data_IF_331960362792
#
_entry.id   IF_331960362792
#
_cell.length_a   1.000
_cell.length_b   1.000
_cell.length_c   1.000
_cell.angle_alpha   90.00
_cell.angle_beta   90.00
_cell.angle_gamma   90.00
#
_symmetry.space_group_name_H-M   'P 1'
#
loop_
_entity.id
_entity.type
_entity.pdbx_description
1 polymer ?
#
# COMPACT_ATOMS: atom_id res chain seq x y z
N UNK A 1 -9.33 22.60 -27.68
CA UNK A 1 -9.71 21.04 -27.55
C UNK A 1 -8.77 21.57 -25.89
N UNK A 2 -7.36 21.64 -25.63
CA UNK A 2 -6.92 21.77 -24.20
C UNK A 2 -7.22 22.06 -23.49
N UNK A 3 -7.88 23.61 -23.83
CA UNK A 3 -8.39 24.65 -22.19
C UNK A 3 -9.77 23.91 -21.69
N UNK A 4 -10.53 23.15 -22.65
CA UNK A 4 -11.82 22.39 -22.01
C UNK A 4 -11.53 21.17 -21.81
N UNK A 5 -10.60 20.83 -21.86
CA UNK A 5 -10.33 19.35 -21.11
C UNK A 5 -9.71 19.51 -19.97
N UNK A 6 -8.73 20.85 -19.63
CA UNK A 6 -8.15 21.79 -18.32
C UNK A 6 -9.42 21.88 -17.44
N UNK A 7 -10.23 22.92 -18.06
CA UNK A 7 -10.98 23.16 -17.31
C UNK A 7 -12.27 22.24 -16.81
N UNK A 8 -12.48 21.15 -17.71
CA UNK A 8 -13.05 19.97 -16.87
C UNK A 8 -12.67 19.30 -15.79
N UNK A 9 -11.09 19.24 -16.12
CA UNK A 9 -10.14 18.62 -14.95
C UNK A 9 -10.22 19.45 -13.84
N UNK A 10 -10.84 20.38 -13.66
CA UNK A 10 -10.52 21.53 -12.63
C UNK A 10 -11.56 21.31 -11.88
N UNK A 11 -12.65 21.36 -12.89
CA UNK A 11 -14.02 21.15 -12.42
C UNK A 11 -14.17 19.68 -11.97
N UNK A 12 -13.46 18.63 -11.91
CA UNK A 12 -13.53 17.25 -10.94
C UNK A 12 -13.00 17.87 -9.67
N UNK A 13 -12.81 19.03 -8.76
CA UNK A 13 -12.22 19.68 -8.06
C UNK A 13 -12.70 20.38 -7.26
N UNK A 14 -13.85 20.91 -7.94
CA UNK A 14 -15.00 21.56 -7.60
C UNK A 14 -15.76 20.73 -6.79
N UNK A 15 -17.06 21.10 -5.73
CA UNK A 15 -18.07 21.05 -4.96
C UNK A 15 -17.60 20.01 -3.92
N UNK A 16 -16.70 19.91 -3.00
CA UNK A 16 -16.35 19.19 -1.82
C UNK A 16 -16.60 19.95 -0.75
N UNK A 17 -16.77 19.88 0.54
CA UNK A 17 -17.27 19.80 1.38
C UNK A 17 -15.63 20.72 2.25
N UNK A 18 -15.46 21.55 3.15
CA UNK A 18 -14.64 22.12 3.67
C UNK A 18 -13.85 21.15 3.80
N UNK A 19 -14.61 19.49 5.23
CA UNK A 19 -13.95 18.69 5.83
C UNK A 19 -13.26 17.88 4.48
N UNK A 20 -13.74 17.66 3.47
CA UNK A 20 -13.54 16.94 2.34
C UNK A 20 -11.57 17.20 2.42
N UNK A 21 -11.46 18.81 2.12
CA UNK A 21 -10.41 19.09 1.75
C UNK A 21 -9.15 19.02 2.84
N UNK A 22 -9.74 19.53 4.08
CA UNK A 22 -9.19 19.03 5.22
C UNK A 22 -8.48 17.74 5.29
N UNK A 23 -9.56 16.39 5.08
CA UNK A 23 -9.02 15.53 5.62
C UNK A 23 -8.22 14.83 3.84
N UNK A 24 -8.18 16.00 3.09
CA UNK A 24 -7.14 15.68 1.98
C UNK A 24 -5.64 16.13 2.04
N UNK A 25 -5.54 17.43 3.13
CA UNK A 25 -4.47 17.90 3.49
C UNK A 25 -3.95 17.06 4.69
N UNK A 26 -4.50 16.92 5.44
CA UNK A 26 -4.13 15.66 6.65
C UNK A 26 -3.70 14.46 5.72
N UNK A 27 -4.25 13.97 5.05
CA UNK A 27 -3.67 12.46 4.83
C UNK A 27 -2.72 13.03 3.73
N UNK A 28 -2.41 13.93 2.58
CA UNK A 28 -1.28 14.68 2.26
C UNK A 28 -0.11 14.58 3.40
N UNK A 29 -0.11 15.68 4.52
CA UNK A 29 0.87 15.70 5.71
C UNK A 29 1.60 14.08 5.92
N UNK A 30 0.31 13.48 6.35
CA UNK A 30 0.50 11.66 6.94
C UNK A 30 1.14 11.24 6.07
N UNK A 31 0.97 11.38 5.12
CA UNK A 31 1.68 10.62 4.02
C UNK A 31 2.85 11.02 3.27
N UNK A 32 3.06 12.32 3.25
CA UNK A 32 4.33 12.58 3.38
C UNK A 32 5.53 12.54 4.37
N UNK A 33 4.92 12.36 5.40
CA UNK A 33 5.58 12.09 6.58
C UNK A 33 5.92 11.09 6.76
N UNK A 34 5.36 9.91 6.06
CA UNK A 34 5.80 8.59 5.86
C UNK A 34 7.08 8.03 5.48
N UNK A 35 8.14 8.42 5.95
CA UNK A 35 9.71 8.88 5.65
C UNK A 35 10.20 7.32 6.21
N UNK A 36 10.16 6.82 7.58
CA UNK A 36 10.95 5.95 8.54
C UNK A 36 10.58 4.59 7.34
N UNK A 37 9.54 4.18 7.36
CA UNK A 37 9.06 2.68 5.99
C UNK A 37 10.35 2.74 5.04
N UNK A 38 10.66 3.68 3.96
CA UNK A 38 11.67 3.03 2.93
C UNK A 38 12.76 3.06 3.17
N UNK A 39 13.21 3.55 4.40
CA UNK A 39 14.79 4.04 4.74
C UNK A 39 14.79 2.77 6.26
N UNK A 40 13.58 1.77 6.76
CA UNK A 40 13.81 1.45 7.88
C UNK A 40 14.59 0.25 7.88
N UNK A 41 14.61 -0.59 6.77
CA UNK A 41 16.10 -1.66 6.86
C UNK A 41 17.00 -0.84 6.75
N UNK A 42 17.50 0.13 5.78
CA UNK A 42 18.44 0.68 5.76
C UNK A 42 19.34 1.50 7.04
N UNK A 43 18.67 1.65 8.26
CA UNK A 43 18.80 2.00 9.60
C UNK A 43 19.11 0.83 10.58
N UNK A 44 17.97 -0.06 10.35
CA UNK A 44 18.33 -1.44 10.89
C UNK A 44 19.69 -1.43 10.41
N UNK A 45 19.60 -1.99 9.40
CA UNK A 45 21.07 -2.52 9.19
C UNK A 45 22.61 -1.88 8.70
N UNK A 46 22.29 -0.23 9.07
CA UNK A 46 23.43 0.54 8.61
C UNK A 46 24.19 1.13 10.02
N UNK A 47 22.91 2.07 10.92
CA UNK A 47 22.76 2.60 11.90
C UNK A 47 22.92 1.60 13.03
N UNK A 48 22.11 0.45 13.12
CA UNK A 48 22.23 -0.02 14.70
C UNK A 48 22.77 -1.71 14.39
N UNK A 49 23.46 -1.86 13.49
CA UNK A 49 24.01 -3.08 12.69
C UNK A 49 23.90 -4.77 12.93
N UNK A 50 22.63 -4.50 12.71
CA UNK A 50 21.72 -5.91 12.94
C UNK A 50 21.73 -6.75 11.48
N UNK A 51 21.84 -7.78 11.83
CA UNK A 51 21.76 -8.89 10.41
C UNK A 51 20.44 -8.80 9.50
N UNK A 52 20.69 -9.39 8.65
CA UNK A 52 19.54 -9.15 7.98
C UNK A 52 18.17 -10.41 8.27
N UNK A 53 18.63 -11.48 8.80
CA UNK A 53 17.91 -11.96 9.59
C UNK A 53 16.68 -11.15 11.04
N UNK A 54 17.48 -10.59 11.22
CA UNK A 54 16.94 -9.72 12.64
C UNK A 54 16.29 -8.68 12.04
N UNK A 55 17.01 -8.04 10.95
CA UNK A 55 15.85 -6.81 10.20
C UNK A 55 14.66 -7.38 9.47
N UNK A 56 14.85 -8.20 8.87
CA UNK A 56 13.26 -9.29 8.69
C UNK A 56 12.24 -9.30 9.63
N UNK A 57 12.71 -10.25 10.97
CA UNK A 57 11.98 -10.26 12.00
C UNK A 57 11.66 -9.05 12.74
N UNK A 58 12.25 -7.71 12.53
CA UNK A 58 11.40 -6.27 12.90
C UNK A 58 10.33 -6.13 12.08
N UNK A 59 10.78 -6.54 10.72
CA UNK A 59 9.60 -6.13 9.76
C UNK A 59 8.42 -7.01 9.60
N UNK A 60 8.46 -8.42 9.93
CA UNK A 60 7.53 -9.02 10.35
C UNK A 60 6.99 -8.68 11.34
N UNK A 61 7.20 -7.71 12.44
CA UNK A 61 6.59 -7.32 13.94
C UNK A 61 5.85 -6.04 12.74
N UNK A 62 6.46 -5.21 12.82
CA UNK A 62 6.15 -4.23 11.84
C UNK A 62 4.38 -4.48 11.25
N UNK A 63 5.19 -5.27 9.97
CA UNK A 63 3.89 -5.99 9.50
C UNK A 63 2.24 -6.48 10.22
N UNK A 64 2.84 -7.61 11.27
CA UNK A 64 2.08 -7.93 11.93
C UNK A 64 1.09 -7.17 12.88
N UNK A 65 1.37 -5.95 13.34
CA UNK A 65 1.43 -4.34 14.13
C UNK A 65 0.34 -3.98 13.31
N UNK A 66 0.79 -4.05 11.89
CA UNK A 66 -0.12 -3.06 11.35
C UNK A 66 -1.59 -3.68 10.51
N UNK A 67 -1.66 -5.31 10.36
CA UNK A 67 -2.51 -6.11 9.93
C UNK A 67 -3.54 -6.30 11.46
N UNK A 68 -3.07 -5.79 12.33
CA UNK A 68 -3.97 -6.21 13.60
C UNK A 68 -4.61 -4.55 14.30
N UNK A 69 -3.55 -3.36 13.94
CA UNK A 69 -4.18 -2.07 13.75
C UNK A 69 -5.24 -1.79 13.08
N UNK A 70 -4.88 -2.32 11.67
CA UNK A 70 -6.45 -2.10 10.68
C UNK A 70 -7.20 -2.62 10.91
N UNK A 71 -7.42 -4.08 11.47
CA UNK A 71 -8.84 -4.62 12.56
C UNK A 71 -9.51 -4.07 13.25
N UNK A 72 -8.66 -3.66 14.17
CA UNK A 72 -8.60 -2.77 15.45
C UNK A 72 -9.57 -1.50 15.03
N UNK A 73 -8.70 -0.94 14.06
CA UNK A 73 -9.33 0.49 13.46
C UNK A 73 -10.80 -0.05 12.60
N UNK A 74 -11.02 -0.57 12.38
CA UNK A 74 -12.46 -0.97 11.35
C UNK A 74 -13.27 -1.39 12.47
N UNK A 75 -13.08 -2.20 13.54
CA UNK A 75 -13.98 -2.53 14.32
C UNK A 75 -14.14 -1.81 15.74
N UNK A 76 -13.28 -0.70 16.19
CA UNK A 76 -13.65 0.30 16.66
C UNK A 76 -13.94 1.50 16.26
N UNK A 77 -13.88 2.03 14.69
CA UNK A 77 -14.40 2.92 14.49
C UNK A 77 -16.12 2.95 14.29
N UNK A 78 -16.13 1.30 13.95
CA UNK A 78 -18.00 0.99 13.92
C UNK A 78 -18.66 1.34 15.86
N UNK A 79 -17.54 1.05 16.81
CA UNK A 79 -18.26 0.93 18.14
C UNK A 79 -18.34 2.82 18.50
N UNK A 80 -17.02 3.31 18.81
CA UNK A 80 -16.96 4.57 19.42
C UNK A 80 -16.64 5.58 18.74
N UNK A 81 -16.73 5.36 16.67
CA UNK A 81 -16.95 6.43 15.91
C UNK A 81 -15.11 6.89 15.55
N UNK A 82 -15.25 6.64 14.45
CA UNK A 82 -14.01 7.20 13.43
C UNK A 82 -13.37 8.56 13.76
N UNK A 83 -14.06 9.65 14.60
CA UNK A 83 -13.50 10.75 14.43
C UNK A 83 -12.39 10.71 15.92
N UNK A 84 -12.82 10.00 16.76
CA UNK A 84 -12.15 9.23 18.34
C UNK A 84 -10.71 8.56 18.03
N UNK A 85 -10.74 7.62 17.05
CA UNK A 85 -10.04 6.57 15.95
C UNK A 85 -8.71 7.42 15.76
N UNK A 86 -9.42 8.24 14.71
CA UNK A 86 -8.53 8.96 14.02
C UNK A 86 -7.46 10.09 15.12
N UNK A 87 -8.04 10.86 15.85
CA UNK A 87 -7.10 11.47 16.56
C UNK A 87 -6.29 10.56 17.65
N UNK A 88 -7.08 9.62 18.52
CA UNK A 88 -5.96 8.55 19.37
C UNK A 88 -4.95 7.92 18.37
N UNK A 89 -5.20 7.05 17.12
CA UNK A 89 -4.07 6.84 16.32
C UNK A 89 -3.27 7.51 15.88
N UNK A 90 -2.85 8.70 15.25
CA UNK A 90 -2.47 9.30 14.80
C UNK A 90 -1.35 10.45 15.89
N UNK A 91 -2.11 11.01 17.23
CA UNK A 91 -1.88 11.37 18.05
C UNK A 91 -0.64 10.80 19.30
N UNK A 92 -1.18 9.57 19.19
CA UNK A 92 -0.38 8.42 19.94
C UNK A 92 0.69 7.68 19.00
N UNK A 93 0.71 7.51 18.02
CA UNK A 93 1.97 7.22 16.82
C UNK A 93 2.79 8.12 16.69
N UNK A 94 2.52 9.27 16.21
CA UNK A 94 3.24 10.70 16.77
C UNK A 94 3.89 10.52 17.70
N UNK A 95 3.63 10.64 19.21
CA UNK A 95 4.40 10.27 20.16
C UNK A 95 5.00 9.18 20.41
N UNK A 96 4.58 8.07 19.87
CA UNK A 96 5.71 6.93 19.92
C UNK A 96 6.81 6.96 19.22
N UNK A 97 6.54 7.55 17.83
CA UNK A 97 8.13 7.65 17.04
C UNK A 97 8.97 8.59 17.99
N UNK A 98 8.67 9.28 18.90
CA UNK A 98 9.85 10.15 19.11
C UNK A 98 10.22 9.30 20.27
N UNK A 99 9.72 8.23 20.94
CA UNK A 99 9.98 7.07 21.91
C UNK A 99 11.22 6.15 21.76
N UNK A 100 10.81 5.74 20.00
CA UNK A 100 11.61 4.70 19.05
C UNK A 100 12.68 4.92 18.62
N UNK A 101 13.20 6.30 18.58
CA UNK A 101 14.32 5.96 18.35
C UNK A 101 15.21 6.14 19.45
N UNK A 102 14.91 6.07 20.71
CA UNK A 102 16.27 5.58 21.43
C UNK A 102 16.29 4.24 22.32
N UNK A 103 15.68 3.17 21.06
CA UNK A 103 15.21 2.04 21.60
C UNK A 103 16.06 0.97 20.48
N UNK A 104 17.23 1.00 21.19
CA UNK A 104 18.50 -0.27 20.05
C UNK A 104 18.62 -1.84 20.64
N UNK A 105 17.74 -1.89 21.06
CA UNK A 105 17.83 -3.40 21.16
C UNK A 105 16.85 -4.58 20.29
N UNK A 106 17.00 -5.65 19.77
CA UNK A 106 16.53 -6.05 19.18
C UNK A 106 14.60 -6.22 19.53
N UNK A 107 14.48 -7.13 20.35
CA UNK A 107 13.33 -7.16 21.26
C UNK A 107 12.44 -5.99 21.50
N UNK A 108 13.11 -5.00 21.87
CA UNK A 108 12.56 -3.88 22.16
C UNK A 108 11.77 -3.40 20.66
N UNK A 109 12.89 -3.12 19.82
CA UNK A 109 12.43 -2.82 18.22
C UNK A 109 11.05 -3.48 17.47
N UNK A 110 10.96 -5.20 18.14
CA UNK A 110 10.13 -5.95 17.97
C UNK A 110 8.95 -5.45 18.45
N UNK A 111 8.60 -4.82 19.76
CA UNK A 111 7.76 -4.84 20.43
C UNK A 111 7.56 -3.47 19.81
N UNK A 112 8.24 -2.50 19.81
CA UNK A 112 7.96 -1.02 19.26
C UNK A 112 6.93 -0.89 18.09
N UNK A 113 7.75 -1.86 16.81
CA UNK A 113 7.66 -1.84 15.70
C UNK A 113 6.37 -2.27 16.20
N UNK A 114 5.58 -3.40 16.47
CA UNK A 114 4.68 -4.51 16.41
C UNK A 114 3.61 -3.16 17.32
N UNK A 115 3.69 -2.73 17.90
CA UNK A 115 3.20 -1.32 18.87
C UNK A 115 2.52 -0.27 18.47
N UNK A 116 3.42 0.49 17.18
CA UNK A 116 3.37 1.75 16.85
C UNK A 116 2.66 1.32 15.73
N UNK A 117 2.87 0.17 15.11
CA UNK A 117 2.16 -0.35 14.06
C UNK A 117 0.53 -0.81 14.27
N UNK A 118 0.14 -1.10 15.31
CA UNK A 118 -1.00 -1.55 15.93
C UNK A 118 -1.68 -0.38 16.19
N UNK A 119 -1.20 0.65 16.58
CA UNK A 119 -1.77 2.14 16.65
C UNK A 119 -1.73 2.99 15.71
N UNK A 120 -0.83 3.07 14.85
CA UNK A 120 -0.54 3.75 13.33
C UNK A 120 -1.84 3.29 12.52
N UNK A 121 -1.90 2.10 12.24
CA UNK A 121 -2.53 1.73 11.37
C UNK A 121 -4.58 1.78 11.55
N UNK A 122 -4.87 1.83 12.44
CA UNK A 122 -5.94 2.43 12.97
C UNK A 122 -6.54 3.63 11.80
N UNK A 123 -5.94 4.39 11.78
CA UNK A 123 -6.22 5.52 11.20
C UNK A 123 -6.73 5.73 9.94
N UNK A 124 -6.02 4.23 8.91
CA UNK A 124 -6.74 4.06 7.98
C UNK A 124 -8.26 3.89 7.52
N UNK A 125 -8.57 2.71 8.00
CA UNK A 125 -9.96 2.14 8.19
C UNK A 125 -10.92 3.44 8.80
N UNK A 126 -10.65 4.33 9.86
CA UNK A 126 -10.54 5.28 10.28
C UNK A 126 -11.12 6.44 9.25
N UNK A 127 -10.65 6.71 8.17
CA UNK A 127 -9.89 8.20 7.37
C UNK A 127 -10.91 7.56 6.33
N UNK A 128 -11.26 6.10 6.19
CA UNK A 128 -11.69 6.09 4.84
C UNK A 128 -13.46 6.03 5.14
N UNK A 129 -13.80 5.64 6.44
CA UNK A 129 -15.10 5.82 7.17
C UNK A 129 -15.75 7.10 7.37
N UNK A 130 -15.02 8.07 7.23
CA UNK A 130 -14.99 9.98 7.64
C UNK A 130 -14.98 9.88 6.43
N UNK A 131 -14.64 9.89 5.07
CA UNK A 131 -14.89 10.26 3.75
C UNK A 131 -16.23 10.09 3.69
N UNK A 132 -17.17 8.91 4.03
CA UNK A 132 -17.99 8.56 3.90
C UNK A 132 -19.25 9.82 4.75
N UNK A 133 -18.97 9.98 5.65
CA UNK A 133 -19.66 10.84 6.75
C UNK A 133 -19.52 12.47 6.14
N UNK A 134 -18.67 12.97 5.70
CA UNK A 134 -18.72 14.36 5.23
C UNK A 134 -18.51 14.34 4.26
N UNK A 135 -18.11 13.88 3.38
CA UNK A 135 -18.66 13.88 1.29
C UNK A 135 -20.30 13.42 1.73
N UNK A 136 -20.69 14.34 0.54
CA UNK A 136 -22.25 14.38 -0.04
C UNK A 136 -22.49 12.72 -0.96
N UNK A 137 -23.15 12.13 -0.83
CA UNK A 137 -23.63 11.03 -1.23
C UNK A 137 -23.22 11.39 -3.08
N UNK A 138 -23.39 11.96 -3.73
CA UNK A 138 -23.25 12.43 -5.01
C UNK A 138 -21.82 12.69 -5.66
N UNK A 139 -21.01 13.02 -4.58
CA UNK A 139 -19.83 12.85 -4.40
C UNK A 139 -18.77 11.86 -3.73
N UNK A 140 -19.34 10.68 -3.16
CA UNK A 140 -18.34 10.21 -2.84
C UNK A 140 -17.14 9.55 -3.47
N UNK A 141 -17.24 9.05 -4.20
CA UNK A 141 -16.45 8.42 -5.15
C UNK A 141 -15.17 9.32 -5.45
N UNK A 142 -15.50 11.02 -5.86
CA UNK A 142 -14.94 12.00 -6.06
C UNK A 142 -13.76 11.93 -4.88
N UNK A 143 -14.79 11.98 -3.57
CA UNK A 143 -14.02 12.53 -2.43
C UNK A 143 -12.72 11.14 -2.47
N UNK A 144 -13.30 9.95 -2.54
CA UNK A 144 -12.41 8.95 -2.11
C UNK A 144 -11.00 9.62 -3.33
N UNK A 145 -10.98 9.57 -4.51
CA UNK A 145 -10.04 9.99 -5.40
C UNK A 145 -9.58 10.60 -5.41
N UNK A 146 -9.79 12.16 -4.89
CA UNK A 146 -9.14 12.90 -3.82
C UNK A 146 -8.15 13.11 -3.11
N UNK A 147 -8.45 12.30 -2.51
CA UNK A 147 -8.24 11.50 -0.81
C UNK A 147 -6.51 10.42 -1.60
N UNK A 148 -7.17 9.68 -2.26
CA UNK A 148 -6.15 8.67 -2.97
C UNK A 148 -5.02 9.38 -3.53
N UNK A 149 -5.56 10.60 -4.61
CA UNK A 149 -4.76 11.55 -4.51
C UNK A 149 -3.29 12.31 -3.74
N UNK A 150 -4.40 12.81 -3.08
CA UNK A 150 -2.89 13.06 -1.68
C UNK A 150 -2.39 11.79 -1.44
N UNK A 151 -3.05 10.60 -1.38
CA UNK A 151 -2.01 9.51 -0.48
C UNK A 151 -0.57 9.11 -1.93
N UNK A 152 -1.11 9.26 -2.99
CA UNK A 152 0.03 9.18 -4.08
C UNK A 152 1.08 10.34 -4.13
N UNK A 153 0.65 11.46 -4.18
CA UNK A 153 1.78 12.59 -3.80
C UNK A 153 2.26 12.89 -2.35
N UNK A 154 1.72 11.95 -1.46
CA UNK A 154 2.62 11.88 -0.04
C UNK A 154 3.34 11.12 -0.42
N UNK A 155 3.14 9.68 -0.58
CA UNK A 155 4.24 8.73 -0.95
C UNK A 155 4.98 9.17 -1.90
N UNK A 156 5.16 10.06 -2.96
CA UNK A 156 5.69 11.00 -4.26
C UNK A 156 7.07 11.97 -3.48
N UNK A 157 6.72 12.63 -2.64
CA UNK A 157 6.91 13.35 -1.36
C UNK A 157 8.16 12.79 -0.55
N UNK A 158 7.51 11.85 0.16
CA UNK A 158 7.96 11.48 1.30
C UNK A 158 9.45 10.68 1.39
N UNK A 159 9.93 9.93 0.32
CA UNK A 159 11.52 9.36 -0.01
C UNK A 159 11.99 10.32 0.19
N UNK A 160 12.12 11.33 -1.28
CA UNK A 160 12.99 12.35 -1.36
C UNK A 160 13.33 13.00 -0.03
N UNK A 161 12.36 13.51 0.37
CA UNK A 161 12.42 14.71 1.64
C UNK A 161 13.22 13.85 3.30
N UNK A 162 12.67 12.40 3.06
CA UNK A 162 13.49 11.60 4.16
C UNK A 162 14.90 11.54 3.57
N UNK A 163 15.21 10.91 2.58
CA UNK A 163 16.70 11.23 2.00
C UNK A 163 17.51 12.28 2.26
N UNK A 164 17.08 13.49 2.63
CA UNK A 164 17.50 14.53 2.62
C UNK A 164 17.69 15.08 4.06
N UNK A 165 16.56 14.05 5.23
CA UNK A 165 16.73 14.45 6.47
C UNK A 165 17.49 13.40 7.35
N UNK A 166 17.95 12.35 6.27
CA UNK A 166 19.12 11.61 6.62
C UNK A 166 20.40 12.33 6.24
N UNK A 167 20.29 12.66 5.07
CA UNK A 167 21.47 13.44 5.13
C UNK A 167 22.16 14.45 5.76
N UNK A 168 21.32 15.31 6.31
CA UNK A 168 21.84 16.21 6.91
C UNK A 168 20.95 16.05 8.77
N UNK A 169 20.26 15.21 8.96
CA UNK A 169 20.03 15.47 10.53
C UNK A 169 20.73 13.53 10.90
N UNK A 170 20.10 12.71 9.58
CA UNK A 170 20.77 11.56 10.33
C UNK A 170 19.44 10.95 10.21
N UNK A 171 19.11 9.17 10.40
CA UNK A 171 18.28 8.41 10.79
C UNK A 171 17.45 8.72 11.03
N UNK A 172 17.72 9.54 12.73
CA UNK A 172 17.06 9.80 13.79
C UNK A 172 15.81 11.06 13.26
N UNK A 173 16.44 11.99 12.22
CA UNK A 173 15.66 12.86 11.65
C UNK A 173 13.99 12.09 11.00
N UNK A 174 14.49 11.57 10.67
CA UNK A 174 12.77 10.65 10.16
C UNK A 174 11.78 10.33 11.63
N UNK A 175 12.27 10.11 12.78
CA UNK A 175 11.00 9.96 13.40
C UNK A 175 10.90 11.11 14.21
N UNK A 176 11.62 11.92 13.92
CA UNK A 176 10.90 13.48 14.26
C UNK A 176 10.04 13.66 13.32
N UNK A 177 10.21 13.96 11.88
CA UNK A 177 9.87 14.65 10.96
C UNK A 177 8.09 13.42 10.61
N UNK A 178 8.17 11.78 11.11
CA UNK A 178 7.15 11.20 10.98
C UNK A 178 5.94 11.19 12.23
N UNK A 179 6.61 11.71 13.39
CA UNK A 179 6.27 11.89 14.76
C UNK A 179 5.46 13.39 14.77
N UNK A 180 5.95 14.57 14.46
CA UNK A 180 5.90 16.00 13.73
C UNK A 180 4.80 15.87 12.77
N UNK A 181 4.89 15.28 11.85
CA UNK A 181 4.04 15.68 10.86
C UNK A 181 2.22 14.42 10.91
N UNK A 182 2.75 13.62 11.86
CA UNK A 182 1.18 13.04 12.77
C UNK A 182 0.43 14.03 13.84
N UNK A 183 1.08 14.42 14.26
CA UNK A 183 0.33 15.25 15.18
C UNK A 183 0.83 16.70 14.62
N UNK A 184 0.91 17.30 13.86
CA UNK A 184 0.24 18.54 12.90
C UNK A 184 -0.80 17.99 12.40
N UNK A 185 -1.07 16.98 11.43
CA UNK A 185 -2.21 16.66 10.82
C UNK A 185 -3.64 16.73 11.49
N UNK A 186 -3.10 15.59 12.57
CA UNK A 186 -3.91 15.16 13.81
C UNK A 186 -4.82 16.79 14.38
N UNK A 187 -4.01 17.70 14.76
CA UNK A 187 -4.16 18.69 15.39
C UNK A 187 -4.81 19.79 14.67
N UNK A 188 -4.60 19.46 12.87
CA UNK A 188 -5.88 20.71 11.96
C UNK A 188 -6.69 19.64 11.79
N UNK A 189 -6.80 18.37 11.88
CA UNK A 189 -7.69 18.01 12.06
C UNK A 189 -9.45 17.82 13.06
N UNK A 190 -8.51 17.78 14.41
CA UNK A 190 -9.03 18.46 16.20
C UNK A 190 -9.83 19.96 15.78
N UNK A 191 -8.68 20.65 15.56
CA UNK A 191 -9.29 22.31 15.37
C UNK A 191 -10.08 22.52 14.18
N UNK A 192 -10.29 21.64 12.99
CA UNK A 192 -10.78 22.21 11.99
C UNK A 192 -12.09 21.61 11.62
N UNK A 193 -12.44 20.02 12.15
CA UNK A 193 -13.15 19.34 11.78
C UNK A 193 -14.37 19.16 12.88
N UNK A 194 -15.68 18.89 12.59
CA UNK A 194 -16.22 18.52 13.72
C UNK A 194 -16.47 17.26 13.97
N UNK A 195 -16.69 16.40 15.36
CA UNK A 195 -17.41 14.96 15.09
C UNK A 195 -18.69 14.93 14.38
N UNK A 196 -18.81 14.43 13.31
CA UNK A 196 -19.97 13.48 13.24
C UNK A 196 -20.39 12.34 13.35
N UNK A 197 -21.15 12.52 14.13
CA UNK A 197 -21.66 10.77 14.70
C UNK A 197 -21.95 10.09 13.08
N UNK A 198 -21.52 8.66 12.71
CA UNK A 198 -21.84 7.96 11.92
C UNK A 198 -23.58 8.50 11.35
N UNK A 199 -23.79 9.00 10.25
CA UNK A 199 -24.94 8.89 10.38
C UNK A 199 -25.48 7.55 9.59
N UNK A 200 -26.18 6.89 10.26
CA UNK A 200 -26.76 5.40 10.44
C UNK A 200 -26.77 5.36 8.41
N UNK A 201 -25.88 5.56 7.65
CA UNK A 201 -25.95 4.12 6.28
C UNK A 201 -26.19 3.69 6.74
N UNK A 202 -26.91 2.67 7.27
CA UNK A 202 -27.57 1.55 7.29
C UNK A 202 -27.41 1.40 5.75
N UNK A 203 -26.70 0.74 4.92
CA UNK A 203 -26.36 -0.01 4.14
C UNK A 203 -27.78 -1.09 4.68
N UNK A 204 -28.73 -1.10 4.86
CA UNK A 204 -29.80 -2.20 5.24
C UNK A 204 -28.34 -3.33 4.91
N UNK A 205 -28.31 -4.52 5.07
CA UNK A 205 -27.92 -5.64 5.12
C UNK A 205 -29.89 -6.10 4.31
N UNK A 206 -29.40 -5.93 3.21
CA UNK A 206 -30.61 -7.16 2.98
C UNK A 206 -30.19 -8.37 3.13
N UNK A 207 -31.19 -8.72 4.62
CA UNK A 207 -30.72 -9.99 4.55
C UNK A 207 -31.13 -11.13 3.13
N UNK A 208 -29.57 -10.69 2.71
CA UNK A 208 -29.64 -11.57 1.36
C UNK A 208 -29.90 -13.12 1.53
N UNK A 209 -30.47 -14.28 0.64
CA UNK A 209 -30.27 -15.43 0.73
C UNK A 209 -29.46 -15.58 1.38
N UNK A 210 -29.16 -17.10 2.09
CA UNK A 210 -28.41 -18.13 2.57
C UNK A 210 -28.33 -18.33 1.24
N UNK A 211 -27.58 -17.95 0.95
CA UNK A 211 -26.61 -18.28 -0.80
C UNK A 211 -25.70 -19.23 0.47
N UNK A 212 -25.48 -20.63 -0.06
CA UNK A 212 -24.25 -21.54 1.04
C UNK A 212 -22.91 -21.73 0.10
N UNK A 213 -22.84 -20.64 -0.88
CA UNK A 213 -21.78 -20.77 -1.10
C UNK A 213 -20.49 -19.93 0.02
N UNK A 214 -19.76 -20.55 0.22
CA UNK A 214 -18.65 -20.05 1.58
C UNK A 214 -17.44 -19.82 0.53
N UNK A 215 -16.87 -18.58 0.98
CA UNK A 215 -15.29 -18.29 0.11
C UNK A 215 -14.57 -19.15 0.28
N UNK A 216 -14.34 -19.88 0.88
CA UNK A 216 -13.50 -21.12 1.07
C UNK A 216 -13.92 -22.12 0.10
N UNK A 217 -15.06 -21.79 -0.90
CA UNK A 217 -15.26 -23.08 -1.67
C UNK A 217 -14.42 -22.70 -2.72
N UNK A 218 -14.87 -21.10 -3.44
CA UNK A 218 -13.83 -20.22 -4.76
C UNK A 218 -12.75 -20.78 -5.06
N UNK A 219 -12.43 -21.80 -5.70
CA UNK A 219 -10.80 -22.39 -6.42
C UNK A 219 -10.35 -21.11 -6.60
N UNK A 220 -10.93 -20.54 -8.38
CA UNK A 220 -10.31 -19.29 -8.86
C UNK A 220 -10.12 -18.12 -7.98
N UNK A 221 -11.38 -18.22 -6.66
CA UNK A 221 -10.79 -16.46 -6.10
C UNK A 221 -9.07 -16.98 -5.31
N UNK A 222 -9.16 -18.42 -4.64
CA UNK A 222 -7.83 -18.39 -3.93
C UNK A 222 -6.77 -18.82 -4.51
N UNK A 223 -6.72 -18.81 -6.02
CA UNK A 223 -5.96 -19.11 -7.24
C UNK A 223 -5.25 -17.33 -7.64
N UNK A 224 -6.56 -16.75 -7.41
CA UNK A 224 -6.24 -15.32 -7.86
C UNK A 224 -5.13 -14.57 -6.72
N UNK A 225 -5.93 -14.79 -5.26
CA UNK A 225 -5.58 -14.33 -4.00
C UNK A 225 -3.98 -14.87 -4.02
N UNK A 226 -3.80 -15.90 -4.54
CA UNK A 226 -2.19 -16.10 -4.57
C UNK A 226 -1.08 -15.33 -5.52
N UNK A 227 -2.08 -15.02 -6.61
CA UNK A 227 -1.48 -13.87 -7.35
C UNK A 227 -1.33 -12.81 -7.11
N UNK A 228 -2.44 -12.23 -6.07
CA UNK A 228 -2.23 -10.69 -5.81
C UNK A 228 -0.68 -10.91 -4.54
N UNK A 229 -1.09 -11.75 -4.10
CA UNK A 229 0.34 -12.01 -2.61
C UNK A 229 1.65 -12.47 -3.35
N UNK A 230 1.65 -12.60 -4.33
CA UNK A 230 2.91 -12.57 -5.28
C UNK A 230 3.38 -11.31 -5.46
N UNK A 231 2.32 -10.79 -6.19
CA UNK A 231 2.25 -9.29 -6.80
C UNK A 231 2.69 -8.72 -5.72
N UNK A 232 2.06 -8.63 -4.09
CA UNK A 232 2.66 -7.82 -3.20
C UNK A 232 3.86 -8.10 -2.68
N UNK A 233 3.99 -9.51 -2.38
CA UNK A 233 5.42 -10.06 -1.66
C UNK A 233 6.61 -9.00 -2.96
N UNK A 234 6.46 -8.99 -4.24
CA UNK A 234 7.93 -8.68 -5.09
C UNK A 234 7.67 -6.59 -4.93
N UNK A 235 6.38 -6.54 -4.92
CA UNK A 235 6.10 -4.74 -4.66
C UNK A 235 6.80 -4.45 -3.41
N UNK A 236 6.74 -5.17 -2.05
CA UNK A 236 6.87 -4.77 -1.07
C UNK A 236 8.79 -4.47 -0.71
N UNK A 237 9.57 -5.57 -1.69
CA UNK A 237 10.79 -5.67 -2.11
C UNK A 237 11.54 -4.07 -1.98
N UNK A 238 10.78 -2.89 -2.49
CA UNK A 238 10.83 -1.54 -3.07
C UNK A 238 10.85 -1.13 -1.59
N UNK A 239 10.42 -1.27 -0.65
CA UNK A 239 10.64 -0.54 0.75
C UNK A 239 11.50 -1.92 1.85
N UNK A 240 11.79 -2.47 1.43
CA UNK A 240 12.93 -3.88 2.13
C UNK A 240 13.92 -3.76 1.95
N UNK A 241 14.39 -4.46 0.85
CA UNK A 241 15.42 -5.11 0.00
C UNK A 241 16.69 -4.33 -0.73
N UNK A 242 15.58 -3.77 -1.40
CA UNK A 242 15.72 -2.80 -2.71
C UNK A 242 16.72 -2.03 -2.29
N UNK A 243 16.06 -0.78 -0.71
CA UNK A 243 17.34 0.43 -0.61
C UNK A 243 18.24 -0.31 0.30
N UNK A 244 18.39 -1.32 0.38
CA UNK A 244 19.71 -1.47 0.84
C UNK A 244 20.13 -2.40 -0.16
N UNK A 245 19.87 -2.65 -1.22
CA UNK A 245 20.77 -3.28 -2.57
C UNK A 245 21.67 -1.89 -3.44
N UNK A 246 20.80 -0.75 -2.94
CA UNK A 246 21.18 0.29 -3.80
C UNK A 246 22.40 1.18 -2.95
N UNK A 247 22.56 0.85 -1.86
CA UNK A 247 23.66 1.24 -1.37
C UNK A 247 24.50 0.30 -1.14
N UNK A 248 24.14 -1.18 -0.86
CA UNK A 248 25.55 -1.95 -0.86
C UNK A 248 26.27 -2.41 -2.33
N UNK A 249 25.70 -1.95 -3.08
CA UNK A 249 25.61 -2.81 -4.69
C UNK A 249 26.22 -1.40 -5.25
N UNK A 250 25.53 -0.38 -5.24
CA UNK A 250 25.85 0.75 -5.97
C UNK A 250 26.18 2.26 -5.33
N UNK A 251 26.69 1.68 -4.04
CA UNK A 251 27.12 3.02 -3.09
C UNK A 251 25.61 4.02 -3.39
N UNK A 252 24.58 4.16 -3.33
CA UNK A 252 23.26 5.18 -3.29
C UNK A 252 23.84 5.67 -2.60
N UNK A 253 23.37 6.96 -2.16
CA UNK A 253 23.24 8.12 -1.17
C UNK A 253 21.60 7.85 -0.44
N UNK A 254 21.40 8.08 0.16
CA UNK A 254 19.65 7.83 0.59
C UNK A 254 18.90 9.00 -0.23
N UNK A 255 19.41 10.19 -0.15
CA UNK A 255 18.85 10.94 -1.30
C UNK A 255 18.33 10.37 -2.62
N UNK A 256 19.34 9.36 -3.19
CA UNK A 256 19.17 9.33 -4.91
C UNK A 256 18.52 7.94 -4.35
N UNK A 257 18.16 7.38 -3.28
CA UNK A 257 17.33 6.04 -3.25
C UNK A 257 15.98 6.96 -3.20
N UNK A 258 15.74 7.76 -2.56
CA UNK A 258 14.43 8.49 -2.31
C UNK A 258 14.05 9.16 -3.46
N UNK A 259 14.78 9.51 -4.52
CA UNK A 259 14.50 10.04 -6.01
C UNK A 259 14.27 9.05 -6.96
N UNK A 260 14.71 7.67 -6.70
CA UNK A 260 13.93 6.59 -7.14
C UNK A 260 12.65 5.91 -6.55
N UNK A 261 11.95 5.98 -5.63
CA UNK A 261 10.80 6.20 -5.00
C UNK A 261 9.97 6.99 -5.46
N UNK A 262 10.24 8.47 -5.46
CA UNK A 262 9.54 9.39 -5.50
C UNK A 262 9.62 9.82 -6.93
N UNK A 263 10.43 8.81 -8.18
CA UNK A 263 10.15 9.10 -9.82
C UNK A 263 8.74 8.08 -9.70
N UNK A 264 9.00 6.73 -8.75
CA UNK A 264 7.91 6.17 -9.14
C UNK A 264 6.21 6.68 -8.46
N UNK A 265 6.21 7.09 -7.04
CA UNK A 265 5.24 8.08 -6.97
C UNK A 265 4.69 9.30 -7.86
N UNK A 266 5.31 9.79 -8.79
CA UNK A 266 5.64 10.95 -9.98
C UNK A 266 4.86 10.14 -11.04
N UNK A 267 5.14 9.26 -11.46
CA UNK A 267 4.49 8.16 -12.46
C UNK A 267 3.39 7.33 -12.40
N UNK A 268 2.93 6.97 -11.13
CA UNK A 268 2.08 6.56 -10.67
C UNK A 268 0.41 7.61 -10.88
N UNK A 269 1.35 9.17 -9.91
CA UNK A 269 -0.01 10.27 -10.20
C UNK A 269 -0.28 10.68 -11.16
N UNK A 270 0.72 10.31 -12.32
CA UNK A 270 0.43 10.91 -13.68
C UNK A 270 -0.43 9.86 -14.72
N UNK A 271 -0.09 8.49 -14.27
CA UNK A 271 0.23 7.48 -15.94
C UNK A 271 -1.30 6.48 -14.99
N UNK A 272 -1.24 5.85 -13.91
CA UNK A 272 -2.31 5.37 -13.39
C UNK A 272 -3.44 5.75 -13.58
N UNK A 273 -4.40 7.12 -13.69
CA UNK A 273 -5.51 7.26 -14.04
C UNK A 273 -6.08 7.33 -15.89
N UNK A 274 -5.05 6.82 -16.88
CA UNK A 274 -5.07 7.14 -18.26
C UNK A 274 -4.82 5.97 -18.21
N UNK A 275 -4.16 4.71 -17.95
CA UNK A 275 -4.08 3.62 -18.10
C UNK A 275 -5.66 2.90 -17.60
N UNK A 276 -6.37 3.18 -16.14
CA UNK A 276 -7.43 2.46 -15.65
C UNK A 276 -8.07 2.92 -16.96
N UNK A 277 -8.03 3.90 -17.05
CA UNK A 277 -9.75 4.65 -17.96
C UNK A 277 -9.41 3.58 -19.67
N UNK A 278 -8.10 3.84 -20.09
CA UNK A 278 -8.12 2.91 -21.13
C UNK A 278 -8.35 1.06 -21.21
N UNK A 279 -8.01 0.66 -20.01
CA UNK A 279 -8.23 -0.27 -20.03
C UNK A 279 -9.81 -0.82 -19.92
N UNK A 280 -10.48 0.06 -19.04
CA UNK A 280 -12.07 -0.07 -18.94
C UNK A 280 -12.76 0.36 -20.17
N UNK A 281 -12.43 1.38 -21.21
CA UNK A 281 -12.52 2.10 -22.19
C UNK A 281 -12.99 0.37 -23.44
N UNK A 282 -11.52 -0.19 -23.89
CA UNK A 282 -11.48 -1.34 -24.35
C UNK A 282 -11.80 -2.46 -23.76
N UNK A 283 -12.39 -2.54 -22.76
CA UNK A 283 -12.89 -3.57 -22.32
C UNK A 283 -12.24 -5.01 -21.62
N UNK A 284 -10.75 -4.31 -21.56
CA UNK A 284 -10.07 -5.57 -21.29
C UNK A 284 -10.20 -6.39 -20.48
N UNK A 285 -10.04 -7.90 -20.29
CA UNK A 285 -10.43 -8.62 -19.22
C UNK A 285 -9.32 -8.42 -18.03
N UNK A 286 -9.43 -7.81 -16.76
CA UNK A 286 -9.26 -7.24 -15.51
C UNK A 286 -8.04 -8.68 -15.15
N UNK A 287 -8.44 -10.19 -15.05
CA UNK A 287 -7.56 -10.76 -14.15
C UNK A 287 -6.50 -10.41 -15.31
N UNK A 288 -6.00 -10.64 -16.35
CA UNK A 288 -5.30 -10.61 -17.52
C UNK A 288 -4.66 -9.58 -17.53
N UNK A 289 -5.18 -8.39 -16.91
CA UNK A 289 -4.51 -7.33 -16.82
C UNK A 289 -3.77 -7.47 -15.11
N UNK A 290 -4.39 -8.29 -14.47
CA UNK A 290 -3.26 -8.35 -13.60
C UNK A 290 -2.27 -9.29 -13.31
N UNK A 291 -2.43 -10.27 -14.27
CA UNK A 291 -1.06 -11.38 -14.39
C UNK A 291 -0.36 -10.69 -15.24
N UNK A 292 -0.49 -9.86 -16.48
CA UNK A 292 0.15 -9.30 -16.68
C UNK A 292 1.39 -8.10 -16.43
N UNK A 293 0.90 -7.59 -15.18
CA UNK A 293 1.11 -6.69 -14.19
C UNK A 293 2.27 -7.38 -12.96
N UNK A 294 1.57 -8.89 -12.86
CA UNK A 294 2.70 -9.90 -12.25
C UNK A 294 3.87 -9.99 -13.04
N UNK A 295 3.79 -9.99 -14.23
CA UNK A 295 4.48 -10.14 -15.24
C UNK A 295 5.81 -9.23 -15.58
N UNK A 296 5.38 -8.08 -15.36
CA UNK A 296 6.51 -7.27 -15.23
C UNK A 296 7.21 -6.84 -13.96
N UNK A 297 6.16 -7.74 -12.79
CA UNK A 297 7.40 -7.21 -11.81
C UNK A 297 8.00 -8.40 -11.68
N UNK A 298 7.85 -9.71 -12.36
CA UNK A 298 8.73 -10.79 -12.20
C UNK A 298 10.07 -10.48 -13.35
N UNK A 299 9.39 -9.63 -14.09
CA UNK A 299 10.80 -8.97 -15.04
C UNK A 299 11.47 -7.31 -14.08
N UNK A 300 10.84 -6.54 -13.63
CA UNK A 300 11.81 -5.98 -12.91
C UNK A 300 12.58 -6.37 -11.90
N UNK A 301 12.50 -7.26 -11.12
CA UNK A 301 12.85 -8.36 -10.31
C UNK A 301 14.38 -9.10 -10.96
N UNK A 302 14.27 -9.76 -12.27
CA UNK A 302 15.24 -10.18 -13.26
C UNK A 302 16.26 -8.74 -13.84
N UNK A 303 15.91 -8.01 -13.90
CA UNK A 303 16.43 -6.80 -14.25
C UNK A 303 17.72 -6.61 -13.38
N UNK A 304 17.38 -6.98 -12.09
CA UNK A 304 18.61 -6.65 -11.00
C UNK A 304 19.47 -7.36 -11.21
N UNK A 305 19.72 -8.89 -12.09
CA UNK A 305 20.56 -9.42 -11.91
C UNK A 305 21.75 -9.03 -12.71
N UNK A 306 21.45 -7.77 -13.43
CA UNK A 306 22.16 -7.44 -14.67
C UNK A 306 22.79 -5.78 -13.64
N UNK A 307 23.41 -6.01 -12.86
CA UNK A 307 24.21 -5.02 -11.62
C UNK A 307 25.42 -4.46 -11.93
N UNK A 308 25.87 -4.36 -13.38
CA UNK A 308 27.01 -3.72 -13.90
C UNK A 308 26.95 -2.32 -14.49
N UNK A 309 25.48 -1.73 -14.20
CA UNK A 309 25.34 0.33 -14.67
C UNK A 309 24.17 0.43 -13.71
N UNK A 310 24.08 1.62 -13.25
CA UNK A 310 23.61 2.29 -12.58
C UNK A 310 22.45 2.36 -12.66
N UNK A 311 22.00 2.96 -14.09
CA UNK A 311 20.57 3.25 -15.05
C UNK A 311 19.71 1.81 -14.97
N UNK A 312 20.18 0.20 -14.61
CA UNK A 312 19.38 -0.36 -14.28
C UNK A 312 18.50 -0.06 -13.20
N UNK A 313 18.85 0.45 -12.25
CA UNK A 313 17.76 0.85 -10.84
C UNK A 313 16.26 1.62 -11.41
N UNK A 314 16.81 2.88 -12.87
CA UNK A 314 15.79 3.36 -13.04
C UNK A 314 14.73 2.14 -13.55
N UNK A 315 15.22 1.92 -14.82
CA UNK A 315 14.96 0.90 -16.15
C UNK A 315 13.87 0.01 -14.53
N UNK A 316 14.30 -1.25 -13.84
CA UNK A 316 13.49 -1.99 -13.19
C UNK A 316 12.44 -0.94 -12.10
N UNK A 317 12.64 0.54 -11.70
CA UNK A 317 11.50 1.26 -10.76
C UNK A 317 10.62 1.46 -11.93
N UNK A 318 10.87 1.94 -13.48
CA UNK A 318 10.00 1.96 -14.21
C UNK A 318 9.26 0.89 -14.57
N UNK A 319 9.75 -0.39 -14.55
CA UNK A 319 9.26 -2.01 -14.64
C UNK A 319 8.04 -1.87 -13.52
N UNK A 320 8.62 -1.51 -12.50
CA UNK A 320 8.11 -1.94 -11.48
C UNK A 320 6.89 -1.11 -11.21
N UNK A 321 6.83 0.14 -11.50
CA UNK A 321 5.91 1.12 -11.47
C UNK A 321 5.04 1.04 -12.33
N UNK A 322 4.97 0.35 -13.84
CA UNK A 322 4.02 0.20 -14.32
C UNK A 322 3.06 -1.08 -14.03
N UNK A 323 3.98 -2.27 -13.19
CA UNK A 323 3.41 -2.96 -12.82
C UNK A 323 2.21 -3.03 -11.91
N UNK A 324 2.83 -2.01 -11.03
CA UNK A 324 2.06 -1.67 -10.15
C UNK A 324 0.33 -0.89 -10.61
N UNK A 325 0.96 -0.18 -11.35
CA UNK A 325 -0.21 0.21 -11.78
C UNK A 325 -1.60 -0.75 -12.75
N UNK A 326 -0.71 -1.36 -13.09
CA UNK A 326 -1.73 -3.14 -13.80
C UNK A 326 -1.80 -3.85 -12.69
N UNK A 327 -1.53 -4.41 -11.71
CA UNK A 327 -1.92 -5.00 -10.52
C UNK A 327 -2.57 -4.76 -9.78
N UNK A 328 -2.80 -3.46 -9.18
CA UNK A 328 -3.16 -3.31 -7.74
C UNK A 328 -4.69 -2.79 -8.10
N UNK A 329 -5.03 -1.83 -8.92
CA UNK A 329 -6.35 -1.13 -9.48
C UNK A 329 -6.96 -2.58 -9.60
N UNK A 330 -6.74 -3.09 -10.46
CA UNK A 330 -7.45 -4.17 -11.19
C UNK A 330 -7.79 -5.41 -10.48
N UNK A 331 -6.92 -6.00 -9.22
CA UNK A 331 -6.99 -6.60 -8.77
C UNK A 331 -8.07 -6.44 -7.38
N UNK A 332 -7.87 -5.30 -6.89
CA UNK A 332 -9.18 -4.57 -6.11
C UNK A 332 -10.41 -5.04 -7.24
N UNK A 333 -10.78 -4.36 -8.17
CA UNK A 333 -11.86 -4.72 -8.49
C UNK A 333 -12.18 -6.01 -9.16
N UNK A 334 -11.20 -6.78 -9.73
CA UNK A 334 -12.07 -8.36 -9.58
C UNK A 334 -12.15 -8.98 -8.58
N UNK A 335 -11.32 -8.80 -7.15
CA UNK A 335 -12.13 -9.48 -5.80
C UNK A 335 -13.31 -8.72 -5.83
N UNK A 336 -13.65 -7.59 -5.61
CA UNK A 336 -15.25 -7.26 -5.41
C UNK A 336 -16.08 -7.64 -6.62
N UNK A 337 -15.41 -8.03 -8.00
CA UNK A 337 -16.69 -8.26 -8.87
C UNK A 337 -17.49 -9.65 -8.99
N UNK A 338 -15.52 -10.71 -7.97
CA UNK A 338 -16.34 -11.99 -8.04
C UNK A 338 -16.98 -12.48 -6.73
N UNK A 339 -17.41 -11.23 -5.43
CA UNK A 339 -17.65 -11.35 -4.76
C UNK A 339 -19.37 -11.60 -4.82
N UNK A 340 -20.15 -12.60 -4.37
CA UNK A 340 -21.43 -12.42 -4.15
C UNK A 340 -22.43 -11.35 -3.79
N UNK A 341 -23.39 -10.78 -4.11
CA UNK A 341 -24.15 -10.26 -3.58
C UNK A 341 -24.15 -10.13 -1.68
N UNK A 342 -24.04 -9.49 -1.15
CA UNK A 342 -24.34 -9.11 0.14
C UNK A 342 -22.97 -9.97 1.09
N UNK A 343 -21.57 -10.68 0.26
CA UNK A 343 -20.41 -11.20 0.53
C UNK A 343 -19.49 -10.46 0.15
N UNK A 344 -19.88 -8.69 -0.24
CA UNK A 344 -18.68 -7.94 -0.74
C UNK A 344 -16.89 -7.99 0.22
N UNK A 345 -17.81 -7.86 1.80
CA UNK A 345 -16.93 -7.59 2.53
C UNK A 345 -16.21 -8.37 3.02
N UNK A 346 -16.54 -9.61 2.67
CA UNK A 346 -16.03 -11.11 3.59
C UNK A 346 -15.01 -11.33 2.32
N UNK A 347 -15.05 -11.26 0.88
CA UNK A 347 -13.97 -11.63 -0.19
C UNK A 347 -13.07 -10.31 0.19
N UNK A 348 -13.73 -8.80 0.21
CA UNK A 348 -12.40 -7.77 0.49
C UNK A 348 -11.47 -8.20 1.70
N UNK A 349 -11.89 -8.43 2.88
CA UNK A 349 -11.66 -8.68 3.72
C UNK A 349 -10.32 -9.76 3.50
N UNK A 350 -10.66 -10.79 2.84
CA UNK A 350 -9.17 -11.89 2.52
C UNK A 350 -8.56 -11.65 1.76
N UNK A 351 -9.10 -10.62 0.56
CA UNK A 351 -8.39 -9.49 -0.38
C UNK A 351 -7.06 -8.88 0.76
N UNK A 352 -7.60 -7.99 1.19
CA UNK A 352 -7.07 -6.92 2.25
C UNK A 352 -5.59 -7.92 2.78
N UNK A 353 -6.32 -9.10 3.49
CA UNK A 353 -5.64 -9.83 4.21
C UNK A 353 -4.10 -10.42 3.69
N UNK A 354 -4.19 -10.43 2.49
CA UNK A 354 -3.73 -11.57 1.59
C UNK A 354 -2.15 -9.94 1.04
N UNK A 355 -2.33 -9.07 1.18
CA UNK A 355 -1.46 -7.84 1.19
C UNK A 355 -0.74 -7.33 2.51
N UNK A 356 -1.51 -7.80 3.02
CA UNK A 356 -0.91 -7.39 4.56
C UNK A 356 0.08 -8.87 5.19
N UNK A 357 -0.49 -9.99 4.62
CA UNK A 357 0.45 -11.38 4.59
C UNK A 357 1.70 -11.39 3.34
N UNK A 358 1.60 -10.47 2.15
CA UNK A 358 2.65 -10.40 1.35
C UNK A 358 3.56 -9.23 2.12
N UNK A 359 3.27 -8.20 3.15
CA UNK A 359 4.18 -7.20 3.43
C UNK A 359 5.11 -8.02 4.40
N UNK A 360 4.46 -8.97 5.38
CA UNK A 360 5.62 -10.30 6.13
C UNK A 360 6.44 -10.80 5.43
N UNK A 361 5.87 -11.54 4.63
CA UNK A 361 6.92 -12.88 3.72
C UNK A 361 7.63 -11.88 2.78
N UNK A 362 7.15 -10.71 2.16
CA UNK A 362 8.04 -10.32 1.67
C UNK A 362 9.44 -9.56 2.27
N UNK A 363 9.44 -9.00 3.56
CA UNK A 363 10.40 -8.43 4.56
C UNK A 363 11.64 -9.75 4.59
N UNK A 364 11.04 -10.93 5.34
CA UNK A 364 11.05 -12.23 5.99
C UNK A 364 11.97 -12.39 4.74
N UNK A 365 11.04 -13.45 3.77
CA UNK A 365 11.67 -14.24 2.52
C UNK A 365 12.86 -13.52 2.08
N UNK A 366 12.67 -12.04 1.53
CA UNK A 366 14.01 -11.50 0.85
C UNK A 366 15.33 -11.11 2.44
N UNK A 367 15.36 -10.64 3.35
CA UNK A 367 16.09 -10.85 3.83
C UNK A 367 17.31 -12.14 4.69
N UNK A 368 16.28 -12.96 4.94
CA UNK A 368 16.71 -14.51 4.71
C UNK A 368 18.08 -14.99 3.50
N UNK A 369 16.92 -15.01 2.27
CA UNK A 369 17.50 -15.10 0.95
C UNK A 369 19.03 -14.41 0.73
N UNK A 370 18.66 -12.99 1.03
CA UNK A 370 19.83 -12.44 1.35
C UNK A 370 21.03 -12.62 1.88
N UNK A 371 20.65 -12.83 3.60
CA UNK A 371 21.73 -13.00 4.31
C UNK A 371 22.58 -14.64 3.92
N UNK A 372 21.75 -15.63 3.51
CA UNK A 372 22.65 -17.12 3.53
C UNK A 372 22.97 -17.13 1.84
N UNK A 373 22.37 -16.62 1.05
CA UNK A 373 22.90 -16.66 -0.59
C UNK A 373 23.28 -14.90 -1.43
N UNK A 374 22.92 -13.89 -0.64
CA UNK A 374 23.36 -13.28 -1.46
C UNK A 374 22.18 -12.47 -2.22
N UNK A 375 22.33 -11.57 -2.78
CA UNK A 375 21.21 -10.21 -3.29
C UNK A 375 21.54 -10.81 -5.26
N UNK A 376 22.28 -11.79 -5.56
CA UNK A 376 21.40 -12.19 -6.85
C UNK A 376 20.61 -13.20 -6.85
N UNK A 377 20.61 -14.66 -5.49
CA UNK A 377 19.56 -15.29 -5.67
C UNK A 377 18.18 -14.61 -5.48
N UNK A 378 18.41 -13.81 -4.29
CA UNK A 378 17.28 -13.24 -4.36
C UNK A 378 16.73 -12.37 -4.97
N UNK A 379 17.00 -11.55 -6.08
CA UNK A 379 16.24 -11.37 -7.56
C UNK A 379 16.15 -12.26 -8.15
N UNK A 380 16.74 -13.74 -8.11
CA UNK A 380 16.10 -14.88 -9.31
C UNK A 380 15.31 -15.37 -8.86
N UNK A 381 14.92 -15.56 -7.50
CA UNK A 381 14.25 -16.07 -6.59
C UNK A 381 12.92 -15.37 -6.62
N UNK A 382 12.97 -14.37 -6.70
CA UNK A 382 11.93 -12.98 -6.44
C UNK A 382 10.94 -13.11 -8.26
N UNK A 383 12.09 -13.00 -8.99
CA UNK A 383 11.86 -13.12 -10.57
C UNK A 383 11.00 -14.69 -10.40
N UNK A 384 11.65 -15.09 -10.74
CA UNK A 384 10.69 -16.58 -10.38
C UNK A 384 9.67 -16.97 -9.82
N UNK A 385 9.17 -16.77 -8.40
CA UNK A 385 8.07 -16.46 -7.90
C UNK A 385 7.04 -15.54 -8.63
N UNK A 386 7.66 -14.77 -8.93
CA UNK A 386 6.82 -13.69 -9.78
C UNK A 386 6.15 -14.44 -11.17
N UNK A 387 7.08 -14.99 -11.82
CA UNK A 387 6.57 -16.44 -12.87
C UNK A 387 5.51 -17.31 -12.23
N UNK A 388 5.37 -17.29 -11.22
CA UNK A 388 4.79 -18.54 -11.38
C UNK A 388 3.50 -17.96 -10.77
N UNK A 389 3.74 -16.60 -10.39
CA UNK A 389 2.09 -15.98 -9.82
C UNK A 389 1.48 -15.59 -11.13
N UNK A 390 2.35 -15.62 -12.23
CA UNK A 390 2.19 -15.11 -13.58
C UNK A 390 0.83 -16.23 -14.37
N UNK A 391 1.94 -17.41 -13.85
CA UNK A 391 1.20 -18.57 -14.99
C UNK A 391 -0.11 -18.93 -13.69
N UNK A 392 -0.52 -18.71 -12.55
CA UNK A 392 -1.44 -18.31 -11.91
C UNK A 392 -2.40 -17.78 -12.08
N UNK A 393 -2.13 -16.46 -12.12
CA UNK A 393 -3.26 -15.62 -13.23
C UNK A 393 -3.65 -15.94 -14.01
N UNK A 394 -3.05 -16.59 -15.26
CA UNK A 394 -3.10 -16.42 -16.32
C UNK A 394 -4.42 -17.62 -16.45
N UNK A 395 -3.90 -18.96 -15.51
CA UNK A 395 -5.19 -19.90 -15.24
C UNK A 395 -6.00 -19.64 -14.86
N UNK A 396 -5.97 -18.31 -13.69
CA UNK A 396 -7.70 -17.86 -13.20
C UNK A 396 -8.39 -17.64 -14.48
N UNK A 397 -7.80 -17.18 -15.21
CA UNK A 397 -8.30 -16.60 -16.26
C UNK A 397 -9.37 -17.41 -17.12
N UNK A 398 -8.46 -18.58 -17.46
CA UNK A 398 -9.18 -19.79 -18.11
C UNK A 398 -10.63 -20.20 -17.08
N UNK A 399 -9.64 -20.52 -16.00
CA UNK A 399 -11.11 -20.86 -14.63
C UNK A 399 -12.00 -20.43 -15.37
N UNK A 400 -12.45 -18.85 -15.06
CA UNK A 400 -13.20 -17.84 -14.96
C UNK A 400 -14.10 -18.33 -16.52
N UNK A 401 -13.37 -18.32 -17.41
CA UNK A 401 -14.18 -18.35 -18.72
C UNK A 401 -14.73 -19.63 -18.86
N UNK A 402 -13.87 -20.33 -18.18
CA UNK A 402 -14.91 -22.29 -18.53
C UNK A 402 -16.29 -21.77 -17.81
N UNK A 403 -16.55 -21.20 -16.85
CA UNK A 403 -17.37 -21.00 -15.60
C UNK A 403 -18.20 -20.05 -16.28
N UNK A 404 -18.09 -18.94 -16.75
CA UNK A 404 -19.23 -18.30 -18.28
C UNK A 404 -19.83 -19.34 -19.37
N UNK A 405 -18.71 -20.16 -19.72
CA UNK A 405 -19.15 -21.28 -20.83
C UNK A 405 -20.28 -21.99 -20.60
N UNK A 406 -19.84 -22.60 -19.41
CA UNK A 406 -21.09 -23.82 -18.72
C UNK A 406 -22.33 -23.11 -18.65
N UNK A 407 -22.07 -21.91 -17.73
CA UNK A 407 -23.74 -21.07 -17.63
C UNK A 407 -24.02 -20.48 -18.97
N UNK A 408 -24.09 -20.94 -19.87
CA UNK A 408 -24.63 -20.31 -20.98
C UNK A 408 -24.90 -21.41 -21.59
N UNK A 409 -24.87 -22.53 -21.43
CA UNK A 409 -25.36 -23.78 -21.85
C UNK A 409 -25.82 -24.47 -21.90
N UNK A 410 -26.87 -23.94 -20.15
CA UNK A 410 -27.65 -24.34 -19.37
C UNK A 410 -28.47 -23.38 -19.31
#
# INVERSE_FOLDING_TARGET
>A
MLKTAFQRYIDNFKGFSREIWILTIITFINRAGTMVLPFLSKYLKEDLNFSYSEVGWIMVCFGVGSMLGSWLGGKLSDKIGFYKIMIFSLLTSGLMFFVIQYITSFIGLCISMFAIMSVADMYRPAMFVSIGAYAKPENRTRALTLVRLAINLGFAAGPALGGLIIMNIGYRGLFWADGITCIVAILIFWLKVKEKKKSAFTDKEHPGEVLTHSVFKDKPFWIFLFTCLVSGILFFQVFTTIPLYHREQFGLTEFQTGLLLTMNGVLVFFCEMPIVSYVERKKINKVKVVAFGCLLMAISMFLMLFNTWVGILTIMMVFMTFAEMFAFPFSNAVALSRAPKGHEGRYMAIYTMSFSLAHILSAKMGMEVIQYFGYQINWFFMGSLGLIGTICGYWVYRLIQNEHKSTKMV
#
